data_IF_562543603031
#
_entry.id   IF_562543603031
#
_cell.length_a   1.000
_cell.length_b   1.000
_cell.length_c   1.000
_cell.angle_alpha   90.00
_cell.angle_beta   90.00
_cell.angle_gamma   90.00
#
_symmetry.space_group_name_H-M   'P 1'
#
loop_
_entity.id
_entity.type
_entity.pdbx_description
1 polymer ?
#
# COMPACT_ATOMS: atom_id res chain seq x y z
N UNK A 1 5.41 -4.75 -0.38
CA UNK A 1 5.26 -5.09 0.68
C UNK A 1 4.05 -4.16 1.31
N UNK A 2 2.53 -5.79 1.74
CA UNK A 2 1.68 -4.57 2.29
C UNK A 2 2.07 -4.30 3.86
N UNK A 3 1.33 -3.82 4.96
CA UNK A 3 1.51 -3.00 5.70
C UNK A 3 1.41 -4.55 7.10
N UNK A 4 2.89 -4.87 7.71
CA UNK A 4 2.78 -6.06 8.66
C UNK A 4 2.73 -7.65 7.63
N UNK A 5 2.78 -7.48 6.53
CA UNK A 5 2.95 -8.71 5.66
C UNK A 5 4.12 -9.44 5.93
N UNK A 6 4.51 -10.65 6.73
CA UNK A 6 5.51 -11.64 6.38
C UNK A 6 5.84 -12.19 5.40
N UNK A 7 5.26 -12.24 4.77
CA UNK A 7 5.68 -13.06 3.90
C UNK A 7 6.88 -12.92 2.71
N UNK A 8 7.85 -13.53 2.43
CA UNK A 8 9.17 -13.46 1.71
C UNK A 8 8.92 -12.99 0.25
N UNK A 9 9.45 -12.13 -0.55
CA UNK A 9 9.27 -11.57 -1.81
C UNK A 9 9.01 -13.09 -3.12
N UNK A 10 9.98 -13.75 -3.01
CA UNK A 10 9.73 -14.96 -3.69
C UNK A 10 8.94 -15.78 -3.87
N UNK A 11 7.39 -15.48 -2.92
CA UNK A 11 6.55 -16.03 -2.83
C UNK A 11 5.44 -14.70 -3.05
N UNK A 12 5.26 -14.12 -3.62
CA UNK A 12 4.78 -12.86 -3.97
C UNK A 12 4.55 -12.96 -5.29
N UNK A 13 3.40 -12.36 -5.64
CA UNK A 13 3.39 -12.14 -6.75
C UNK A 13 3.51 -10.56 -7.15
N UNK A 14 3.58 -10.21 -8.38
CA UNK A 14 4.72 -8.83 -8.91
C UNK A 14 3.64 -7.97 -9.09
N UNK A 15 3.17 -6.87 -8.80
CA UNK A 15 2.28 -6.11 -8.89
C UNK A 15 2.18 -4.78 -8.78
N UNK A 16 1.38 -4.34 -10.06
CA UNK A 16 2.02 -2.63 -10.33
C UNK A 16 1.55 -1.58 -9.87
N UNK A 17 2.05 -0.97 -9.18
CA UNK A 17 1.68 0.26 -8.59
C UNK A 17 0.62 1.13 -9.12
N UNK A 18 1.03 1.86 -10.49
CA UNK A 18 0.31 2.36 -11.26
C UNK A 18 0.21 1.34 -12.10
N UNK A 19 -1.45 0.93 -12.81
CA UNK A 19 -1.80 0.25 -13.22
C UNK A 19 -1.70 0.01 -14.88
N UNK A 20 -1.17 -1.29 -15.16
CA UNK A 20 -1.16 -1.24 -16.69
C UNK A 20 -2.32 -1.40 -17.34
N UNK A 21 -2.23 -0.43 -18.42
CA UNK A 21 -3.05 -0.14 -19.38
C UNK A 21 -2.57 -0.68 -20.62
N UNK A 22 -3.66 -1.74 -20.71
CA UNK A 22 -3.47 -2.52 -21.75
C UNK A 22 -4.09 -2.02 -23.13
N UNK A 23 -5.09 -1.17 -23.18
CA UNK A 23 -5.81 -0.25 -24.48
C UNK A 23 -4.56 0.73 -24.83
N UNK A 24 -3.95 1.24 -24.13
CA UNK A 24 -2.55 2.22 -24.55
C UNK A 24 -2.13 2.26 -25.81
N UNK A 25 -1.35 0.98 -26.06
CA UNK A 25 -0.96 0.61 -27.30
C UNK A 25 -1.70 0.67 -28.79
N UNK A 26 -2.98 -0.03 -28.67
CA UNK A 26 -3.84 -0.09 -29.47
C UNK A 26 -4.18 1.72 -29.91
N UNK A 27 -4.61 2.11 -28.62
CA UNK A 27 -5.08 3.82 -29.26
C UNK A 27 -3.57 4.98 -29.92
N UNK A 28 -2.59 4.44 -29.33
CA UNK A 28 -1.73 4.95 -29.97
C UNK A 28 -1.45 6.05 -29.09
N UNK A 29 -1.35 5.99 -27.65
CA UNK A 29 -1.04 7.08 -26.58
C UNK A 29 0.11 6.29 -25.73
N UNK A 30 0.80 6.97 -25.25
CA UNK A 30 2.01 6.75 -24.19
C UNK A 30 1.32 5.42 -22.82
N UNK A 31 2.55 4.55 -23.01
CA UNK A 31 1.90 3.55 -21.73
C UNK A 31 2.06 3.92 -20.30
N UNK A 32 0.70 3.85 -19.61
CA UNK A 32 0.59 4.52 -18.43
C UNK A 32 0.86 3.43 -17.84
N UNK A 33 1.46 3.31 -16.39
CA UNK A 33 1.94 2.50 -15.33
C UNK A 33 2.41 1.48 -16.27
N UNK A 34 4.04 1.89 -16.81
CA UNK A 34 4.69 0.23 -17.54
C UNK A 34 5.41 -0.23 -16.29
N UNK A 35 5.76 -1.91 -16.94
CA UNK A 35 6.60 -2.44 -16.60
C UNK A 35 7.71 -2.13 -16.10
N UNK A 36 8.00 -1.40 -15.16
CA UNK A 36 9.22 -0.93 -15.07
C UNK A 36 9.87 -1.02 -13.16
N UNK A 37 11.20 -1.54 -12.94
CA UNK A 37 11.05 -1.13 -11.55
C UNK A 37 10.49 -0.16 -10.56
N UNK A 38 10.28 1.23 -10.73
CA UNK A 38 9.66 1.99 -10.16
C UNK A 38 8.28 2.01 -9.60
N UNK A 39 7.99 1.23 -10.64
CA UNK A 39 6.13 0.75 -10.73
C UNK A 39 6.05 -0.74 -10.32
N UNK A 40 6.83 -1.23 -9.90
CA UNK A 40 6.72 -2.97 -9.06
C UNK A 40 6.90 -2.86 -8.24
N UNK A 41 6.02 -3.27 -7.71
CA UNK A 41 5.73 -3.93 -6.02
C UNK A 41 5.66 -5.39 -6.11
N UNK A 42 6.30 -5.84 -4.64
CA UNK A 42 5.84 -7.92 -4.15
C UNK A 42 4.67 -7.45 -3.25
N UNK A 43 4.07 -8.39 -3.72
CA UNK A 43 2.91 -8.22 -3.13
C UNK A 43 2.40 -10.29 -2.99
N UNK A 44 2.06 -10.62 -1.62
CA UNK A 44 1.72 -11.58 -1.61
C UNK A 44 0.16 -11.85 -2.21
N UNK A 45 0.20 -13.28 -2.62
CA UNK A 45 -1.60 -13.82 -3.13
C UNK A 45 -2.66 -12.89 -2.71
N UNK A 46 -2.77 -13.03 -1.20
CA UNK A 46 -3.93 -12.28 -0.30
C UNK A 46 -3.80 -11.16 -0.36
N UNK A 47 -2.59 -10.46 -0.37
CA UNK A 47 -2.36 -8.85 -0.53
C UNK A 47 -3.14 -8.15 -1.80
N UNK A 48 -2.31 -9.03 -2.81
CA UNK A 48 -2.36 -8.65 -4.26
C UNK A 48 -3.79 -8.58 -4.43
N UNK A 49 -4.94 -9.60 -4.14
CA UNK A 49 -6.12 -9.91 -4.26
C UNK A 49 -6.85 -8.67 -3.38
N UNK A 50 -6.27 -8.55 -2.42
CA UNK A 50 -7.28 -7.53 -1.27
C UNK A 50 -6.65 -6.21 -2.57
N UNK A 51 -5.83 -5.94 -2.53
CA UNK A 51 -5.63 -4.41 -3.54
C UNK A 51 -6.45 -4.31 -4.50
N UNK A 52 -6.71 -5.62 -5.56
CA UNK A 52 -7.12 -5.20 -6.72
C UNK A 52 -8.95 -5.40 -6.15
N UNK A 53 -9.02 -6.10 -5.62
CA UNK A 53 -11.01 -5.95 -5.22
C UNK A 53 -11.32 -4.89 -4.20
N UNK A 54 -10.61 -4.01 -3.56
CA UNK A 54 -10.94 -3.01 -2.46
C UNK A 54 -10.10 -1.75 -2.88
N UNK A 55 -10.66 -0.80 -1.84
CA UNK A 55 -10.16 0.33 -2.06
C UNK A 55 -8.57 0.49 -1.39
N UNK A 56 -7.98 -0.05 -1.36
CA UNK A 56 -6.62 -0.24 -1.06
C UNK A 56 -6.08 0.05 -2.14
N UNK A 57 -4.73 1.28 -1.57
CA UNK A 57 -3.94 2.03 -2.54
C UNK A 57 -2.64 2.03 -1.78
N UNK A 58 -1.40 2.55 -2.46
CA UNK A 58 -0.23 2.55 -2.36
C UNK A 58 0.24 2.98 -3.43
N UNK A 59 1.40 4.36 -3.23
CA UNK A 59 2.74 5.02 -4.00
C UNK A 59 4.14 3.96 -3.65
N UNK A 60 4.91 4.00 -4.26
CA UNK A 60 6.45 4.03 -4.37
C UNK A 60 6.80 5.27 -4.07
N UNK A 61 7.15 5.45 -2.68
CA UNK A 61 7.96 7.30 -2.67
C UNK A 61 9.52 6.89 -2.59
N UNK A 62 10.06 6.15 -2.39
CA UNK A 62 11.36 5.75 -2.57
C UNK A 62 11.63 4.20 -3.10
N UNK A 63 12.40 3.95 -4.20
CA UNK A 63 12.90 2.56 -4.68
C UNK A 63 12.92 1.83 -3.22
N UNK A 64 11.61 0.30 -2.91
CA UNK A 64 11.51 -0.31 -1.72
C UNK A 64 10.34 0.46 -0.85
N UNK A 65 10.61 1.54 -0.52
CA UNK A 65 9.71 2.40 0.27
C UNK A 65 8.24 2.29 -0.37
N UNK A 66 7.24 1.99 0.60
CA UNK A 66 5.85 2.08 -0.04
C UNK A 66 5.14 2.96 1.13
N UNK A 67 3.97 3.61 0.75
CA UNK A 67 3.21 4.49 1.31
C UNK A 67 1.68 3.67 0.96
N UNK A 68 0.88 3.41 1.98
CA UNK A 68 -0.21 2.80 1.48
C UNK A 68 -1.08 3.08 2.50
N UNK A 69 -2.23 3.44 1.62
CA UNK A 69 -3.94 3.91 2.61
C UNK A 69 -4.80 2.90 2.48
N UNK A 70 -5.39 2.83 3.34
CA UNK A 70 -6.26 1.79 3.87
C UNK A 70 -7.86 2.34 3.28
N UNK A 71 -8.63 1.36 3.38
CA UNK A 71 -10.13 1.88 2.34
C UNK A 71 -10.67 3.01 3.47
N UNK A 72 -10.13 3.14 4.70
CA UNK A 72 -10.96 4.19 6.16
C UNK A 72 -9.99 5.37 6.32
N UNK A 73 -9.28 5.18 5.12
CA UNK A 73 -8.03 6.05 5.22
C UNK A 73 -6.48 6.56 6.21
N UNK A 74 -6.52 5.40 6.46
CA UNK A 74 -5.35 4.97 7.71
C UNK A 74 -4.27 4.85 6.74
N UNK A 75 -2.54 5.48 7.25
CA UNK A 75 -1.97 5.63 6.28
C UNK A 75 -0.84 5.14 7.26
N UNK A 76 0.15 4.60 6.64
CA UNK A 76 1.13 3.03 6.66
C UNK A 76 2.58 3.28 5.98
N UNK A 77 3.92 3.55 6.30
CA UNK A 77 4.94 3.29 5.52
C UNK A 77 5.15 1.41 5.97
N UNK A 78 5.92 1.36 5.14
CA UNK A 78 6.41 0.15 4.70
C UNK A 78 7.57 -0.07 3.86
N UNK A 79 8.98 -0.21 4.51
CA UNK A 79 9.74 -0.79 3.83
C UNK A 79 10.87 -1.86 4.60
N UNK A 80 12.54 -1.73 4.35
CA UNK A 80 13.29 -2.94 4.61
C UNK A 80 13.24 -2.94 6.41
N UNK A 81 12.85 -2.07 6.80
CA UNK A 81 12.48 -2.35 8.33
C UNK A 81 11.64 -2.78 9.13
N UNK A 82 10.55 -2.35 8.53
CA UNK A 82 8.97 -3.02 8.67
C UNK A 82 8.02 -1.84 8.21
N UNK A 83 6.88 -1.79 9.54
CA UNK A 83 6.04 -1.07 8.73
C UNK A 83 5.79 0.07 10.21
N UNK A 84 5.55 1.15 10.02
CA UNK A 84 4.80 2.31 10.36
C UNK A 84 3.95 2.76 10.14
N UNK A 85 2.66 3.17 11.08
CA UNK A 85 1.46 4.04 10.96
C UNK A 85 1.88 5.18 10.67
N UNK A 86 1.65 6.13 9.68
CA UNK A 86 1.72 7.43 9.61
C UNK A 86 0.89 8.65 10.29
N UNK A 87 -0.50 7.79 10.54
CA UNK A 87 -1.51 8.52 11.12
C UNK A 87 -1.26 8.95 12.74
N UNK A 88 -1.32 10.01 13.34
CA UNK A 88 -1.36 10.04 14.54
C UNK A 88 -2.31 8.82 15.72
N UNK A 89 -1.69 8.64 16.70
CA UNK A 89 -2.21 7.42 17.60
C UNK A 89 -3.65 7.96 17.98
N UNK A 90 -4.87 7.55 17.78
CA UNK A 90 -6.19 7.61 18.20
C UNK A 90 -5.62 8.63 19.48
N UNK A 91 -6.41 9.75 19.60
CA UNK A 91 -6.18 10.43 20.96
C UNK A 91 -6.90 9.09 22.32
N UNK A 92 -7.31 8.20 22.08
CA UNK A 92 -7.87 7.41 22.86
C UNK A 92 -9.48 7.70 23.23
N UNK A 93 -10.04 7.14 23.80
CA UNK A 93 -11.33 7.40 24.43
C UNK A 93 -11.01 9.03 25.14
N UNK A 94 -12.30 10.23 25.14
CA UNK A 94 -12.18 10.99 26.09
C UNK A 94 -12.43 10.49 27.49
N UNK A 95 -11.12 11.43 28.91
CA UNK A 95 -10.99 10.81 29.43
C UNK A 95 -12.18 11.46 30.16
N UNK A 96 -13.03 10.76 30.68
CA UNK A 96 -14.01 11.14 31.46
C UNK A 96 -13.58 11.36 33.11
N UNK A 97 -13.51 12.87 33.27
CA UNK A 97 -13.23 12.92 34.37
C UNK A 97 -13.59 12.59 35.52
N UNK A 98 -12.98 12.16 36.62
CA UNK A 98 -12.97 10.46 37.52
C UNK A 98 -13.52 11.39 38.83
N UNK A 99 -15.08 11.52 39.13
CA UNK A 99 -15.60 12.56 40.53
C UNK A 99 -14.63 12.61 41.94
N UNK A 100 -15.10 14.19 41.63
CA UNK A 100 -13.95 14.24 43.05
C UNK A 100 -14.34 13.74 44.00
N UNK A 101 -13.71 13.13 45.06
CA UNK A 101 -14.16 12.16 46.22
C UNK A 101 -14.10 13.21 47.29
#
# INVERSE_FOLDING_TARGET
MFPWCGRPARGCDVDHVIEYDHDAEAEGRPQPGPTETENLGALCRFHHRLKTHSAWRYDMVDPGVFEWTSPHGHRYRSDRTGTTALDPPDPGPPRIPSPRR
#
